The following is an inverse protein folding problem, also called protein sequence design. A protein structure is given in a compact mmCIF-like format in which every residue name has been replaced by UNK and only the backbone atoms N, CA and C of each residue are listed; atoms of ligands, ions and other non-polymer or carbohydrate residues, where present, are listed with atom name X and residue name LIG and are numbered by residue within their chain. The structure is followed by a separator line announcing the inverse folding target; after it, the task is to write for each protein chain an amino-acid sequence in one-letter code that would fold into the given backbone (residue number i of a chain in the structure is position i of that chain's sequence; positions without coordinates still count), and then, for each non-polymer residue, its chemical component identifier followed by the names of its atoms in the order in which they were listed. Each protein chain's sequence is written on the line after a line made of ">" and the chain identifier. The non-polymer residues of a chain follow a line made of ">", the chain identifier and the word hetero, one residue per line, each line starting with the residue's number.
data_IF_716899127180
#
_entry.id   IF_716899127180
#
_cell.length_a   1.000
_cell.length_b   1.000
_cell.length_c   1.000
_cell.angle_alpha   90.00
_cell.angle_beta   90.00
_cell.angle_gamma   90.00
#
_symmetry.space_group_name_H-M   'P 1'
#
loop_
_entity.id
_entity.type
_entity.pdbx_description
1 polymer ?
#
# COMPACT_ATOMS: atom_id res chain seq x y z
N UNK A 1 57.33 2.15 -0.46
CA UNK A 1 55.97 1.47 0.29
C UNK A 1 54.86 2.05 -0.25
N UNK A 2 54.33 2.20 -1.29
CA UNK A 2 53.15 2.36 -1.87
C UNK A 2 51.85 1.12 -1.92
N UNK A 3 50.51 2.28 -1.11
CA UNK A 3 49.57 1.06 -1.11
C UNK A 3 48.73 1.13 -2.25
N UNK A 4 48.65 -0.37 -2.92
CA UNK A 4 47.64 -0.64 -4.32
C UNK A 4 45.81 -0.30 -3.84
N UNK A 5 45.48 0.96 -4.45
CA UNK A 5 44.41 1.05 -4.16
C UNK A 5 43.26 0.20 -4.59
N UNK A 6 42.77 -0.10 -2.95
CA UNK A 6 41.59 -1.03 -3.03
C UNK A 6 39.89 -0.79 -4.04
N UNK A 7 40.68 -1.25 -5.56
CA UNK A 7 39.41 -1.47 -5.95
C UNK A 7 38.10 -1.70 -5.37
N UNK A 8 37.25 -1.15 -4.47
CA UNK A 8 35.71 -1.79 -4.53
C UNK A 8 34.76 -2.15 -5.80
N UNK A 9 34.27 -3.01 -5.55
CA UNK A 9 33.55 -3.69 -6.92
C UNK A 9 32.08 -2.83 -6.72
N UNK A 10 31.67 -2.09 -7.90
CA UNK A 10 30.55 -1.65 -7.91
C UNK A 10 29.22 -2.77 -6.99
N UNK A 11 28.79 -2.03 -6.29
CA UNK A 11 27.54 -2.24 -5.17
C UNK A 11 26.32 -2.52 -6.52
N UNK A 12 25.60 -3.76 -6.86
CA UNK A 12 25.12 -3.82 -7.43
C UNK A 12 23.56 -2.94 -8.18
N UNK A 13 24.11 -2.28 -9.34
CA UNK A 13 22.59 -1.89 -9.87
C UNK A 13 22.24 -2.50 -10.83
N UNK A 14 21.70 -4.09 -10.26
CA UNK A 14 20.53 -5.03 -11.34
C UNK A 14 20.20 -6.34 -10.34
N UNK A 15 18.77 -5.89 -9.83
CA UNK A 15 17.96 -6.50 -10.47
C UNK A 15 16.57 -5.77 -9.74
N UNK A 16 16.39 -4.36 -10.22
CA UNK A 16 14.43 -4.01 -10.43
C UNK A 16 13.74 -5.32 -11.39
N UNK A 17 13.59 -6.35 -10.95
CA UNK A 17 12.76 -7.18 -11.72
C UNK A 17 11.47 -6.54 -11.81
N UNK A 18 10.86 -5.89 -12.58
CA UNK A 18 9.51 -5.52 -12.76
C UNK A 18 8.49 -6.65 -13.07
N UNK A 19 8.71 -7.64 -12.31
CA UNK A 19 7.72 -8.67 -12.12
C UNK A 19 6.84 -8.79 -11.32
N UNK A 20 5.77 -8.96 -11.20
CA UNK A 20 4.47 -9.04 -10.24
C UNK A 20 5.34 -9.85 -8.90
N UNK A 21 5.72 -9.54 -8.20
CA UNK A 21 5.74 -10.38 -6.83
C UNK A 21 4.97 -11.51 -6.78
N UNK A 22 5.49 -12.50 -6.16
CA UNK A 22 4.34 -13.62 -5.58
C UNK A 22 3.63 -13.31 -4.38
N UNK A 23 3.98 -12.07 -3.53
CA UNK A 23 3.16 -11.81 -2.24
C UNK A 23 1.95 -10.81 -3.05
N UNK A 24 2.56 -10.03 -4.18
CA UNK A 24 1.09 -9.32 -5.04
C UNK A 24 -0.11 -10.47 -5.57
N UNK A 25 0.39 -11.57 -6.29
CA UNK A 25 -0.41 -12.68 -6.41
C UNK A 25 -0.70 -13.68 -5.85
N UNK A 26 -0.52 -13.34 -4.51
CA UNK A 26 -1.04 -13.68 -3.39
C UNK A 26 -2.54 -13.23 -2.70
N UNK A 27 -2.10 -11.90 -2.81
CA UNK A 27 -3.06 -10.89 -2.37
C UNK A 27 -3.94 -10.81 -3.12
N UNK A 28 -3.73 -11.13 -5.03
CA UNK A 28 -4.99 -10.84 -5.83
C UNK A 28 -6.31 -11.84 -5.64
N UNK A 29 -5.22 -13.10 -5.02
CA UNK A 29 -6.07 -14.15 -5.24
C UNK A 29 -7.03 -14.53 -3.45
N UNK A 30 -6.40 -13.44 -3.05
CA UNK A 30 -7.05 -13.40 -1.47
C UNK A 30 -8.41 -12.38 -1.76
N UNK A 31 -8.07 -11.18 -3.21
CA UNK A 31 -9.27 -10.08 -2.81
C UNK A 31 -10.20 -10.68 -3.93
N UNK A 32 -9.86 -12.11 -4.34
CA UNK A 32 -11.05 -12.15 -5.31
C UNK A 32 -11.30 -13.70 -4.77
N UNK A 33 -11.19 -14.45 -3.72
CA UNK A 33 -11.22 -15.59 -3.37
C UNK A 33 -13.43 -15.85 -3.07
N UNK A 34 -13.75 -14.41 -2.85
CA UNK A 34 -15.21 -14.90 -2.61
C UNK A 34 -16.01 -13.76 -3.60
N UNK A 35 -15.53 -13.03 -4.66
CA UNK A 35 -15.88 -12.24 -5.77
C UNK A 35 -16.95 -12.85 -6.67
N UNK A 36 -17.77 -12.88 -7.40
CA UNK A 36 -18.21 -13.19 -8.91
C UNK A 36 -17.66 -13.44 -9.59
N UNK A 37 -17.39 -14.46 -10.60
CA UNK A 37 -16.20 -14.74 -11.55
C UNK A 37 -16.35 -13.29 -12.23
N UNK A 38 -17.79 -13.38 -12.96
CA UNK A 38 -17.86 -11.79 -13.78
C UNK A 38 -17.26 -10.81 -13.12
N UNK A 39 -17.09 -10.22 -12.04
CA UNK A 39 -15.98 -9.30 -11.34
C UNK A 39 -14.69 -9.72 -11.08
N UNK A 40 -14.18 -10.78 -11.03
CA UNK A 40 -12.80 -11.04 -10.72
C UNK A 40 -12.36 -10.17 -12.00
N UNK A 41 -12.04 -10.40 -13.04
CA UNK A 41 -11.13 -10.01 -14.62
C UNK A 41 -10.79 -8.13 -14.00
N UNK A 42 -12.35 -7.72 -13.92
CA UNK A 42 -12.24 -6.26 -13.37
C UNK A 42 -11.17 -5.69 -12.25
N UNK A 43 -11.48 -6.22 -11.45
CA UNK A 43 -11.08 -5.99 -10.10
C UNK A 43 -9.41 -6.03 -10.39
N UNK A 44 -8.80 -7.25 -10.88
CA UNK A 44 -7.68 -7.49 -10.65
C UNK A 44 -7.07 -6.97 -11.86
N UNK A 45 -7.96 -6.53 -13.08
CA UNK A 45 -7.34 -5.41 -13.79
C UNK A 45 -6.80 -4.02 -12.98
N UNK A 46 -8.08 -3.78 -12.27
CA UNK A 46 -7.75 -2.41 -11.45
C UNK A 46 -6.98 -2.31 -10.60
N UNK A 47 -6.27 -3.52 -10.00
CA UNK A 47 -5.71 -3.73 -8.72
C UNK A 47 -4.15 -3.47 -9.57
N UNK A 48 -4.04 -4.12 -10.16
CA UNK A 48 -2.58 -4.26 -11.54
C UNK A 48 -2.46 -3.11 -11.74
N UNK A 49 -3.24 -2.13 -12.54
CA UNK A 49 -2.92 -0.79 -12.75
C UNK A 49 -2.51 -0.19 -11.70
N UNK A 50 -3.29 0.32 -10.46
CA UNK A 50 -2.61 0.87 -9.15
C UNK A 50 -1.09 0.00 -8.63
N UNK A 51 -1.31 -1.12 -8.73
CA UNK A 51 0.28 -2.07 -8.19
C UNK A 51 1.23 -1.29 -9.22
N UNK A 52 1.22 -1.02 -10.42
CA UNK A 52 2.08 -0.51 -12.36
C UNK A 52 2.40 0.46 -11.38
N UNK A 53 1.16 1.45 -10.95
CA UNK A 53 0.92 3.02 -10.70
C UNK A 53 0.68 3.44 -9.24
N UNK A 54 1.74 3.17 -8.54
CA UNK A 54 1.10 3.42 -7.24
C UNK A 54 0.77 5.33 -6.27
N UNK A 55 -0.06 5.62 -5.26
CA UNK A 55 -0.26 7.18 -5.79
C UNK A 55 0.90 7.92 -4.68
N UNK A 56 2.06 7.57 -5.27
CA UNK A 56 2.93 8.37 -4.01
C UNK A 56 2.97 9.89 -3.94
N UNK A 57 2.64 10.49 -4.46
CA UNK A 57 2.59 12.11 -4.26
C UNK A 57 1.89 12.00 -3.19
N UNK A 58 0.44 11.37 -3.43
CA UNK A 58 -0.46 11.77 -2.36
C UNK A 58 -0.15 10.82 -1.03
N UNK A 59 0.59 9.60 -1.22
CA UNK A 59 1.30 8.89 -0.17
C UNK A 59 2.08 10.26 1.14
N UNK A 60 2.73 10.81 -0.13
CA UNK A 60 4.06 11.43 0.41
C UNK A 60 3.36 12.67 0.82
N UNK A 61 2.65 13.45 0.60
CA UNK A 61 1.96 14.47 1.33
C UNK A 61 1.04 13.81 2.45
N UNK A 62 0.46 12.72 2.53
CA UNK A 62 -0.41 12.54 3.76
C UNK A 62 0.75 11.95 4.69
N UNK A 63 1.54 11.36 4.23
CA UNK A 63 2.33 10.85 5.45
C UNK A 63 3.48 12.29 5.61
N UNK A 64 3.59 13.29 4.97
CA UNK A 64 4.72 14.37 5.25
C UNK A 64 5.89 13.80 5.44
N UNK A 65 6.48 12.64 4.57
CA UNK A 65 7.24 11.67 4.00
C UNK A 65 7.56 11.73 2.94
N UNK A 66 9.15 11.42 2.22
CA UNK A 66 9.09 10.77 0.85
C UNK A 66 8.68 9.47 1.19
N UNK A 67 8.32 8.37 0.02
CA UNK A 67 8.04 6.96 -0.01
C UNK A 67 8.59 6.30 -1.46
N UNK A 68 9.21 5.86 -1.74
CA UNK A 68 9.48 4.63 -3.00
C UNK A 68 7.99 4.37 -3.34
N UNK A 69 8.03 3.62 -4.48
CA UNK A 69 7.16 2.57 -4.97
C UNK A 69 7.18 1.55 -4.47
N UNK A 70 8.10 0.47 -4.06
CA UNK A 70 8.65 -0.47 -3.46
C UNK A 70 7.53 -0.39 -2.12
N UNK A 71 8.53 0.67 -1.45
CA UNK A 71 7.66 0.93 0.15
C UNK A 71 6.04 1.13 0.36
N UNK A 72 5.47 2.05 -1.04
CA UNK A 72 4.17 2.11 -1.18
C UNK A 72 3.15 1.23 -1.28
N UNK A 73 3.99 -0.41 -1.88
CA UNK A 73 3.14 -1.61 -2.74
C UNK A 73 3.10 -2.35 -1.25
N UNK A 74 3.93 -2.07 -0.06
CA UNK A 74 4.40 -2.89 0.40
C UNK A 74 3.23 -2.29 1.93
N UNK A 75 3.43 -0.84 1.97
CA UNK A 75 1.86 -0.66 2.69
C UNK A 75 1.04 -0.80 2.16
N UNK A 76 0.13 -1.22 0.86
CA UNK A 76 -0.66 -0.94 0.57
C UNK A 76 -1.29 -2.54 0.44
N UNK A 77 -0.14 -3.45 0.18
CA UNK A 77 -0.61 -5.21 -0.17
C UNK A 77 -0.19 -5.97 0.98
N UNK A 78 1.03 -5.60 1.13
CA UNK A 78 1.82 -6.36 2.75
C UNK A 78 1.93 -5.69 3.17
N UNK A 79 1.01 -4.78 4.38
CA UNK A 79 1.48 -4.13 5.71
C UNK A 79 2.22 -5.10 6.26
N UNK A 80 3.00 -4.30 7.22
CA UNK A 80 3.70 -4.65 8.82
C UNK A 80 2.85 -4.21 9.14
N UNK A 81 2.67 -4.83 10.63
CA UNK A 81 2.34 -3.95 12.26
C UNK A 81 2.44 -2.99 12.01
N UNK A 82 3.97 -1.88 11.91
CA UNK A 82 3.78 -0.93 12.10
C UNK A 82 2.93 -0.28 11.02
N UNK A 83 2.95 -0.59 9.86
CA UNK A 83 2.07 -0.03 8.65
C UNK A 83 0.70 -0.15 9.09
N UNK A 84 0.48 -1.29 9.74
CA UNK A 84 -1.13 -1.43 9.78
C UNK A 84 -1.82 -0.09 10.94
N UNK A 85 -0.36 0.55 11.86
CA UNK A 85 -0.81 1.52 12.96
C UNK A 85 -1.07 2.66 11.84
N UNK A 86 -0.36 3.05 11.00
CA UNK A 86 -0.32 4.29 9.65
C UNK A 86 -1.69 4.09 8.87
N UNK A 87 -2.53 3.18 9.25
CA UNK A 87 -3.54 3.28 8.61
C UNK A 87 -4.31 4.09 8.94
N UNK A 88 -4.94 4.61 9.85
CA UNK A 88 -5.88 4.96 10.84
C UNK A 88 -5.47 7.07 9.68
N UNK A 89 -4.13 6.60 9.93
CA UNK A 89 -4.53 8.65 9.40
C UNK A 89 -4.29 8.37 7.65
N UNK A 90 -4.57 7.19 6.88
CA UNK A 90 -3.97 7.34 5.53
C UNK A 90 -5.65 7.05 5.34
N UNK A 91 -6.32 6.81 5.81
CA UNK A 91 -7.97 6.42 5.85
C UNK A 91 -8.96 6.93 6.33
N UNK A 92 -8.37 8.28 6.88
CA UNK A 92 -9.10 9.46 7.56
C UNK A 92 -9.36 10.20 6.43
N UNK A 93 -10.93 10.79 6.62
CA UNK A 93 -11.71 12.05 5.45
C UNK A 93 -10.63 13.05 5.52
N UNK A 94 -10.90 13.26 4.48
CA UNK A 94 -10.55 14.76 3.55
C UNK A 94 -11.05 15.86 4.75
N UNK A 95 -10.14 16.94 4.79
CA UNK A 95 -10.61 18.17 5.33
C UNK A 95 -11.63 18.61 4.99
N UNK A 96 -13.11 19.35 5.53
CA UNK A 96 -13.91 20.33 5.26
C UNK A 96 -13.64 21.01 4.27
N UNK A 97 -14.54 20.75 2.99
CA UNK A 97 -13.92 21.73 1.92
C UNK A 97 -12.91 21.15 0.94
N UNK A 98 -12.19 20.14 1.51
CA UNK A 98 -11.20 19.83 0.52
C UNK A 98 -12.00 19.54 -1.43
N UNK A 99 -11.06 19.79 -2.34
CA UNK A 99 -11.33 19.11 -3.53
C UNK A 99 -11.60 17.52 -3.49
N UNK A 100 -12.38 17.22 -4.15
CA UNK A 100 -12.30 15.65 -4.66
C UNK A 100 -11.22 15.29 -4.94
N UNK A 101 -9.61 15.90 -5.47
CA UNK A 101 -8.69 15.65 -5.88
C UNK A 101 -7.61 15.29 -4.50
N UNK A 102 -8.06 15.71 -3.50
CA UNK A 102 -7.26 16.19 -2.63
C UNK A 102 -6.37 14.47 -1.68
N UNK A 103 -5.13 14.74 -1.47
CA UNK A 103 -4.35 13.46 -1.41
C UNK A 103 -5.15 12.77 -0.51
N UNK A 104 -5.74 13.09 0.39
CA UNK A 104 -6.15 12.01 1.38
C UNK A 104 -7.12 11.19 0.59
N UNK A 105 -8.02 11.44 0.28
CA UNK A 105 -9.49 11.00 -0.50
C UNK A 105 -8.78 9.57 -1.48
N UNK A 106 -8.03 10.01 -2.40
CA UNK A 106 -6.80 9.32 -3.15
C UNK A 106 -6.55 8.14 -1.80
N UNK A 107 -5.76 8.55 -0.95
CA UNK A 107 -5.04 7.59 -0.36
C UNK A 107 -6.19 6.67 0.39
N UNK A 108 -7.18 7.24 1.11
CA UNK A 108 -8.46 6.78 1.76
C UNK A 108 -8.95 5.59 0.63
N UNK A 109 -9.63 5.93 -1.07
CA UNK A 109 -10.03 5.03 -1.44
C UNK A 109 -8.87 3.81 -1.90
N UNK A 110 -7.73 3.71 -1.76
CA UNK A 110 -6.31 2.89 -1.82
C UNK A 110 -6.61 1.47 -1.20
N UNK A 111 -6.56 2.70 0.45
CA UNK A 111 -6.08 1.83 1.68
C UNK A 111 -7.53 1.44 2.30
N UNK A 112 -9.20 1.61 1.65
CA UNK A 112 -9.98 1.04 2.49
C UNK A 112 -10.08 -0.11 1.39
N UNK A 113 -9.90 -0.05 0.28
CA UNK A 113 -9.97 -1.22 -1.14
C UNK A 113 -9.14 -2.42 -0.41
N UNK A 114 -7.79 -2.11 -0.05
CA UNK A 114 -7.10 -3.14 0.17
C UNK A 114 -7.13 -3.67 1.85
N UNK A 115 -7.83 -2.95 2.62
CA UNK A 115 -8.43 -3.27 3.93
C UNK A 115 -9.60 -4.24 3.91
N UNK A 116 -10.63 -3.52 2.57
CA UNK A 116 -11.93 -4.22 2.56
C UNK A 116 -11.57 -5.73 2.27
N UNK A 117 -10.76 -5.55 1.09
CA UNK A 117 -10.84 -6.75 0.79
C UNK A 117 -9.91 -7.97 1.05
N UNK A 118 -8.71 -7.40 1.61
CA UNK A 118 -7.80 -8.98 2.16
C UNK A 118 -7.48 -8.13 3.29
N UNK A 119 -7.48 -7.04 4.44
CA UNK A 119 -6.46 -7.27 5.43
C UNK A 119 -6.97 -7.56 6.56
N UNK A 120 -8.77 -6.94 6.32
CA UNK A 120 -9.51 -7.27 7.38
C UNK A 120 -10.53 -8.23 7.71
N UNK A 121 -9.38 -9.45 6.98
CA UNK A 121 -10.55 -11.26 7.00
C UNK A 121 -8.99 -11.68 8.05
N UNK A 122 -8.06 -11.12 8.46
CA UNK A 122 -6.79 -11.27 8.94
C UNK A 122 -6.55 -11.21 10.12
N UNK A 123 -7.22 -11.40 11.24
CA UNK A 123 -7.07 -11.42 12.68
C UNK A 123 -5.56 -10.37 12.87
N UNK A 124 -4.51 -10.78 12.88
CA UNK A 124 -3.17 -10.57 13.11
C UNK A 124 -2.86 -9.52 12.14
N UNK A 125 -2.98 -9.21 10.73
CA UNK A 125 -3.23 -7.94 10.31
C UNK A 125 -3.67 -6.96 10.81
N UNK A 126 -4.96 -6.87 11.06
CA UNK A 126 -5.95 -5.74 11.53
C UNK A 126 -5.80 -5.41 12.70
N UNK A 127 -5.44 -6.14 14.04
CA UNK A 127 -5.46 -6.25 15.19
C UNK A 127 -4.70 -4.63 15.47
N UNK A 128 -3.22 -4.21 14.70
CA UNK A 128 -2.42 -3.14 15.01
C UNK A 128 -3.38 -2.09 14.50
N UNK A 129 -3.97 -1.92 13.32
CA UNK A 129 -4.77 -1.07 13.19
C UNK A 129 -6.09 -0.54 14.17
N UNK A 130 -6.80 -2.02 14.39
CA UNK A 130 -8.03 -1.59 15.54
C UNK A 130 -6.95 -0.71 17.01
N UNK A 131 -6.04 -0.99 17.23
CA UNK A 131 -5.42 -0.83 18.62
C UNK A 131 -4.73 0.77 18.17
N UNK A 132 -4.35 0.95 17.18
CA UNK A 132 -4.19 2.69 16.61
C UNK A 132 -5.45 3.48 16.59
N UNK A 133 -6.46 3.08 16.84
CA UNK A 133 -7.72 3.64 16.76
C UNK A 133 -8.43 3.75 15.40
N UNK A 134 -8.11 2.71 14.59
CA UNK A 134 -8.45 2.27 13.28
C UNK A 134 -10.49 2.34 13.35
N UNK A 135 -11.22 2.10 13.81
CA UNK A 135 -12.17 1.45 14.14
C UNK A 135 -12.65 3.21 14.35
N UNK A 136 -12.45 3.83 15.05
CA UNK A 136 -13.21 5.47 15.23
C UNK A 136 -13.30 6.51 13.75
N UNK A 137 -11.83 5.79 12.81
CA UNK A 137 -11.78 6.52 11.64
C UNK A 137 -12.91 6.55 10.73
N UNK A 138 -13.45 4.95 11.19
CA UNK A 138 -14.11 4.27 9.73
C UNK A 138 -15.31 5.08 9.88
N UNK A 139 -15.89 4.86 11.33
CA UNK A 139 -17.38 5.79 11.80
C UNK A 139 -17.41 7.03 11.34
N UNK A 140 -15.80 7.93 11.27
CA UNK A 140 -16.29 8.97 10.86
C UNK A 140 -16.12 9.29 9.54
N UNK A 141 -15.91 8.80 8.73
CA UNK A 141 -15.89 8.31 7.53
C UNK A 141 -17.53 8.51 7.10
#
# INVERSE_FOLDING_TARGET
>A
VEFPGEMMPARGEDEASAGIDDRFETFLKNATSDLPEDLRPKIVAGLRAKHASPPLEATAAVLRRSVSPERLRQLLYYPSEEDMQAYPQLISRAPEGAPEDHPQTKMQMHCLTALYLVHSRRWETVKPFIEAGGLQVLVDN
#
